data_IF_842756975904
#
_entry.id   IF_842756975904
#
_cell.length_a   1.000
_cell.length_b   1.000
_cell.length_c   1.000
_cell.angle_alpha   90.00
_cell.angle_beta   90.00
_cell.angle_gamma   90.00
#
_symmetry.space_group_name_H-M   'P 1'
#
loop_
_entity.id
_entity.type
_entity.pdbx_description
1 polymer ?
#
# COMPACT_ATOMS: atom_id res chain seq x y z
N UNK A 1 6.37 -11.85 15.04
CA UNK A 1 6.01 -12.49 13.25
C UNK A 1 7.08 -11.32 12.67
N UNK A 2 7.58 -12.01 11.56
CA UNK A 2 7.71 -11.31 10.34
C UNK A 2 6.91 -10.32 9.82
N UNK A 3 7.34 -9.03 9.64
CA UNK A 3 5.95 -8.32 8.86
C UNK A 3 5.48 -8.84 7.32
N UNK A 4 4.18 -9.11 7.62
CA UNK A 4 3.20 -9.63 6.80
C UNK A 4 3.39 -9.36 5.37
N UNK A 5 4.18 -7.69 5.43
CA UNK A 5 4.32 -6.81 4.02
C UNK A 5 5.92 -6.25 3.71
N UNK A 6 6.86 -6.91 4.79
CA UNK A 6 7.71 -6.89 4.43
C UNK A 6 8.30 -4.76 4.63
N UNK A 7 8.92 -4.11 3.90
CA UNK A 7 9.62 -2.95 3.29
C UNK A 7 8.12 -2.33 2.61
N UNK A 8 7.63 -1.26 3.42
CA UNK A 8 6.76 -0.39 2.42
C UNK A 8 7.84 0.90 1.84
N UNK A 9 7.50 1.54 0.79
CA UNK A 9 7.92 2.78 -0.09
C UNK A 9 7.05 3.59 0.13
N UNK A 10 6.87 4.80 0.52
CA UNK A 10 5.65 5.72 0.05
C UNK A 10 5.96 6.36 -1.05
N UNK A 11 5.53 6.71 -1.81
CA UNK A 11 5.49 7.15 -3.14
C UNK A 11 6.15 8.95 -2.94
N UNK A 12 6.65 9.79 -3.88
CA UNK A 12 6.70 10.50 -3.73
C UNK A 12 5.55 11.03 -4.22
N UNK A 13 5.03 12.54 -3.91
CA UNK A 13 4.02 13.32 -4.54
C UNK A 13 3.88 13.02 -6.00
N UNK A 14 4.96 13.48 -6.90
CA UNK A 14 4.93 13.51 -8.36
C UNK A 14 4.59 11.98 -8.94
N UNK A 15 4.85 10.98 -8.29
CA UNK A 15 4.44 9.98 -8.76
C UNK A 15 2.93 9.54 -8.34
N UNK A 16 2.31 9.52 -6.99
CA UNK A 16 1.29 9.46 -6.76
C UNK A 16 0.12 10.32 -7.30
N UNK A 17 0.81 11.46 -7.92
CA UNK A 17 -0.25 12.16 -8.17
C UNK A 17 -0.07 12.39 -10.00
N UNK A 18 0.49 11.41 -10.57
CA UNK A 18 0.84 11.17 -12.04
C UNK A 18 -0.63 10.60 -12.57
N UNK A 19 -1.17 11.44 -13.50
CA UNK A 19 -2.60 10.85 -14.06
C UNK A 19 -2.49 10.15 -14.84
N UNK A 20 -1.40 9.31 -15.37
CA UNK A 20 -1.16 8.02 -16.46
C UNK A 20 -1.67 6.93 -15.31
N UNK A 21 -1.10 7.24 -14.39
CA UNK A 21 -1.54 6.33 -12.73
C UNK A 21 -2.65 6.43 -12.76
N UNK A 22 -3.17 7.35 -12.15
CA UNK A 22 -4.90 7.76 -11.83
C UNK A 22 -5.54 6.96 -12.82
N UNK A 23 -5.37 7.37 -14.08
CA UNK A 23 -6.35 6.63 -14.98
C UNK A 23 -6.27 4.83 -15.53
N UNK A 24 -5.07 4.24 -14.79
CA UNK A 24 -5.26 2.87 -15.02
C UNK A 24 -6.06 2.21 -13.86
N UNK A 25 -6.20 3.36 -12.51
CA UNK A 25 -6.88 2.48 -11.78
C UNK A 25 -7.60 3.35 -10.93
N UNK A 26 -9.21 3.62 -12.03
CA UNK A 26 -9.97 4.59 -11.68
C UNK A 26 -10.42 4.40 -10.06
N UNK A 27 -10.54 5.06 -9.01
CA UNK A 27 -11.30 4.72 -7.63
C UNK A 27 -10.17 4.14 -6.74
N UNK A 28 -8.78 4.01 -6.92
CA UNK A 28 -8.21 3.71 -6.06
C UNK A 28 -7.08 4.95 -6.33
N UNK A 29 -6.45 5.19 -4.91
CA UNK A 29 -5.22 5.96 -4.99
C UNK A 29 -3.86 5.23 -4.21
N UNK A 30 -2.81 5.31 -5.26
CA UNK A 30 -1.71 4.80 -5.12
C UNK A 30 -1.07 5.53 -4.51
N UNK A 31 -0.33 4.67 -3.25
CA UNK A 31 0.30 5.54 -2.36
C UNK A 31 1.67 4.68 -1.95
N UNK A 32 2.04 4.14 -2.93
CA UNK A 32 3.42 3.41 -2.45
C UNK A 32 3.51 1.58 -2.76
N UNK A 33 4.59 1.28 -1.99
CA UNK A 33 4.93 -0.21 -2.51
C UNK A 33 5.77 -0.75 -2.06
N UNK A 34 6.05 -1.98 -2.04
CA UNK A 34 7.14 -2.91 -1.74
C UNK A 34 8.62 -3.10 -2.74
N UNK A 35 8.71 -1.85 -3.73
CA UNK A 35 9.50 -2.16 -4.04
C UNK A 35 9.81 -3.44 -5.60
N UNK A 36 9.22 -4.27 -5.17
CA UNK A 36 8.97 -5.83 -6.04
C UNK A 36 7.54 -5.38 -6.93
N UNK A 37 7.27 -5.08 -7.22
CA UNK A 37 5.67 -4.45 -8.42
C UNK A 37 4.62 -4.81 -6.98
N UNK A 38 4.66 -4.95 -5.78
CA UNK A 38 3.38 -4.96 -4.79
C UNK A 38 2.82 -3.23 -5.00
N UNK A 39 1.99 -3.08 -5.12
CA UNK A 39 1.34 -2.19 -4.93
C UNK A 39 0.52 -1.31 -3.48
N UNK A 40 0.05 -0.82 -2.99
CA UNK A 40 -0.36 -0.16 -2.22
C UNK A 40 -0.96 1.32 -2.24
N UNK A 41 -2.82 0.95 -1.78
CA UNK A 41 -3.74 2.23 -2.40
C UNK A 41 -4.75 2.43 -1.67
N UNK A 42 -5.72 3.55 -1.41
CA UNK A 42 -6.44 3.61 -0.87
C UNK A 42 -7.83 3.28 -1.86
N UNK A 43 -8.65 2.66 -1.59
CA UNK A 43 -10.21 2.73 -1.98
C UNK A 43 -11.02 3.41 -1.61
N UNK A 44 -10.96 4.69 -2.59
CA UNK A 44 -11.84 5.48 -2.86
C UNK A 44 -13.56 5.23 -3.35
N UNK A 45 -13.70 4.37 -3.54
CA UNK A 45 -14.90 3.73 -4.32
C UNK A 45 -16.38 4.27 -3.28
N UNK A 46 -15.81 3.62 -2.00
CA UNK A 46 -16.47 3.96 -0.78
C UNK A 46 -16.54 5.36 0.08
N UNK A 47 -16.77 5.34 1.15
CA UNK A 47 -16.75 6.53 1.95
C UNK A 47 -15.55 6.55 3.05
N UNK A 48 -14.76 7.18 3.73
CA UNK A 48 -14.29 7.25 4.21
C UNK A 48 -14.54 6.95 6.21
N UNK A 49 -13.43 6.17 6.25
CA UNK A 49 -12.17 5.61 6.52
C UNK A 49 -12.07 4.65 5.02
N UNK A 50 -10.83 5.43 4.24
CA UNK A 50 -11.23 4.22 3.09
C UNK A 50 -9.86 2.88 3.42
N UNK A 51 -10.60 1.92 3.34
CA UNK A 51 -9.94 0.87 2.94
C UNK A 51 -8.16 0.71 2.28
N UNK A 52 -7.24 0.04 2.74
CA UNK A 52 -6.22 0.24 2.40
C UNK A 52 -5.81 -1.67 1.41
N UNK A 53 -5.90 -1.26 0.09
CA UNK A 53 -5.54 -2.40 -0.78
C UNK A 53 -4.36 -2.50 -1.41
N UNK A 54 -3.72 -4.21 -1.15
CA UNK A 54 -2.28 -4.32 -1.76
C UNK A 54 -2.85 -5.43 -3.55
N UNK A 55 -1.85 -5.00 -4.09
CA UNK A 55 -2.17 -5.65 -5.35
C UNK A 55 -0.46 -5.67 -6.09
N UNK A 56 -0.49 -6.83 -6.95
CA UNK A 56 0.35 -6.81 -7.49
C UNK A 56 0.09 -5.73 -9.42
N UNK A 57 0.88 -4.79 -9.31
CA UNK A 57 0.53 -3.97 -10.91
C UNK A 57 0.84 -4.29 -11.98
N UNK A 58 0.84 -5.50 -11.97
CA UNK A 58 0.74 -6.59 -13.27
C UNK A 58 -0.38 -7.42 -13.67
N UNK A 59 -0.85 -7.62 -12.54
CA UNK A 59 -2.28 -8.34 -12.76
C UNK A 59 -3.36 -7.30 -11.03
N UNK A 60 -3.59 -6.07 -11.56
CA UNK A 60 -4.15 -5.27 -10.35
C UNK A 60 -5.59 -6.21 -10.56
N UNK A 61 -6.27 -6.97 -11.01
CA UNK A 61 -7.68 -7.25 -10.83
C UNK A 61 -7.46 -8.87 -9.77
N UNK A 62 -6.71 -9.68 -10.85
CA UNK A 62 -6.64 -10.73 -10.26
C UNK A 62 -6.00 -10.87 -9.01
N UNK A 63 -4.63 -9.97 -8.37
CA UNK A 63 -4.51 -10.00 -6.84
C UNK A 63 -4.80 -9.22 -5.75
N UNK A 64 -5.46 -8.09 -6.19
CA UNK A 64 -5.90 -6.98 -5.50
C UNK A 64 -7.05 -7.62 -4.37
N UNK A 65 -6.48 -7.15 -2.63
CA UNK A 65 -6.72 -7.55 -1.55
C UNK A 65 -6.97 -6.82 -0.31
N UNK A 66 -8.16 -6.81 0.38
CA UNK A 66 -7.88 -5.57 1.41
C UNK A 66 -6.97 -5.98 2.37
N UNK A 67 -6.44 -5.24 2.59
CA UNK A 67 -4.94 -5.49 3.92
C UNK A 67 -5.22 -4.80 5.14
N UNK A 68 -5.65 -3.87 4.93
CA UNK A 68 -6.42 -3.07 6.30
C UNK A 68 -8.32 -2.21 6.13
N UNK A 69 -8.20 -2.07 7.57
CA UNK A 69 -10.29 -1.17 7.08
C UNK A 69 -9.37 0.10 6.84
N UNK A 70 -8.46 0.65 7.84
CA UNK A 70 -7.89 2.19 7.41
C UNK A 70 -6.69 2.17 6.95
N UNK A 71 -5.86 3.20 7.22
CA UNK A 71 -4.25 3.72 6.61
C UNK A 71 -3.42 3.36 8.34
N UNK A 72 -4.39 4.05 9.60
CA UNK A 72 -3.49 3.71 10.57
C UNK A 72 -3.59 1.99 11.25
N UNK A 73 -4.65 1.24 10.67
CA UNK A 73 -4.29 -0.16 11.03
C UNK A 73 -3.58 -0.83 10.04
N UNK A 74 -3.31 -0.36 9.01
CA UNK A 74 -2.44 -0.71 8.12
C UNK A 74 -0.56 -0.28 8.77
N UNK A 75 -0.40 0.97 8.60
CA UNK A 75 0.65 1.39 9.53
C UNK A 75 0.86 0.63 10.74
N UNK A 76 0.20 0.08 11.66
CA UNK A 76 0.55 -1.33 12.43
C UNK A 76 0.96 -2.49 11.81
N UNK A 77 0.88 -2.91 10.65
CA UNK A 77 1.12 -3.81 9.53
C UNK A 77 3.06 -3.59 9.39
N UNK A 78 2.75 -2.14 8.77
CA UNK A 78 3.93 -2.37 8.51
C UNK A 78 4.83 -1.66 9.97
N UNK A 79 6.61 -1.67 9.54
CA UNK A 79 7.46 -1.31 10.50
C UNK A 79 7.04 -2.10 11.87
N UNK A 80 6.68 -3.54 11.62
CA UNK A 80 7.05 -3.99 13.39
C UNK A 80 8.75 -5.11 12.79
N UNK A 81 9.19 -5.00 12.29
CA UNK A 81 10.21 -5.40 11.21
C UNK A 81 12.06 -4.73 12.38
N UNK A 82 11.30 -3.40 12.84
CA UNK A 82 12.40 -2.48 13.33
C UNK A 82 12.83 -2.28 14.64
N UNK A 83 11.67 -3.30 15.52
CA UNK A 83 12.42 -2.90 17.39
C UNK A 83 13.24 -3.78 17.92
N UNK A 84 13.47 -4.67 17.16
CA UNK A 84 14.78 -5.70 17.98
C UNK A 84 16.40 -5.53 16.94
N UNK A 85 16.78 -4.29 16.78
CA UNK A 85 18.14 -4.48 16.68
C UNK A 85 18.62 -4.26 18.16
N UNK A 86 18.75 -4.64 18.85
CA UNK A 86 19.66 -4.38 20.37
C UNK A 86 21.50 -4.41 19.71
N UNK A 87 21.84 -3.37 19.46
CA UNK A 87 23.35 -3.40 19.57
C UNK A 87 24.00 -3.95 20.45
N UNK A 88 24.67 -5.16 19.61
CA UNK A 88 25.69 -6.18 20.63
C UNK A 88 26.59 -5.79 19.84
#
# INVERSE_FOLDING_TARGET
MPDPFGVFYLDRVEDASNPGQIGLYPGWFIFGGDGGLELFAFDLTGTSPWPVLAFDGVDPKGSVRKVADDFTQFLLLIGSSNKNRHCG
#
